data_IF_808572198088
#
_entry.id   IF_808572198088
#
_cell.length_a   1.000
_cell.length_b   1.000
_cell.length_c   1.000
_cell.angle_alpha   90.00
_cell.angle_beta   90.00
_cell.angle_gamma   90.00
#
_symmetry.space_group_name_H-M   'P 1'
#
loop_
_entity.id
_entity.type
_entity.pdbx_description
1 polymer ?
#
# COMPACT_ATOMS: atom_id res chain seq x y z
N UNK A 1 -7.54 -1.29 -22.46
CA UNK A 1 -6.95 0.15 -21.70
C UNK A 1 -6.68 1.10 -22.41
N UNK A 2 -5.67 1.05 -23.35
CA UNK A 2 -5.55 2.60 -23.99
C UNK A 2 -6.82 3.68 -24.34
N UNK A 3 -8.05 3.36 -24.71
CA UNK A 3 -9.13 3.93 -24.63
C UNK A 3 -9.53 4.53 -23.58
N UNK A 4 -9.37 3.91 -22.38
CA UNK A 4 -9.50 4.35 -20.91
C UNK A 4 -9.07 4.91 -20.18
N UNK A 5 -7.59 5.76 -20.78
CA UNK A 5 -6.31 5.96 -20.65
C UNK A 5 -5.24 5.81 -19.38
N UNK A 6 -5.66 4.31 -19.96
CA UNK A 6 -4.59 2.87 -18.49
C UNK A 6 -5.53 3.02 -17.22
N UNK A 7 -6.94 3.34 -16.88
CA UNK A 7 -7.46 2.88 -16.15
C UNK A 7 -8.02 1.84 -16.25
N UNK A 8 -9.02 1.13 -15.03
CA UNK A 8 -9.91 0.01 -14.72
C UNK A 8 -10.61 0.74 -13.73
N UNK A 9 -11.61 0.55 -13.64
CA UNK A 9 -12.43 0.70 -12.52
C UNK A 9 -12.97 -0.69 -12.27
N UNK A 10 -12.35 -1.22 -10.89
CA UNK A 10 -13.13 -2.33 -10.07
C UNK A 10 -14.23 -2.25 -8.87
N UNK A 11 -15.32 -2.67 -8.71
CA UNK A 11 -15.76 -2.86 -7.68
C UNK A 11 -15.33 -3.09 -6.36
N UNK A 12 -15.81 -2.66 -5.28
CA UNK A 12 -15.51 -3.23 -3.89
C UNK A 12 -17.03 -3.90 -3.22
N UNK A 13 -16.12 -4.77 -2.60
CA UNK A 13 -16.79 -5.64 -1.37
C UNK A 13 -18.06 -4.63 -1.40
N UNK A 14 -19.60 -5.44 -1.57
CA UNK A 14 -21.03 -4.88 -1.09
C UNK A 14 -20.95 -4.97 0.97
N UNK A 15 -21.21 -4.01 1.18
CA UNK A 15 -21.88 -3.99 2.43
C UNK A 15 -24.04 -3.27 2.10
N UNK A 16 -24.13 -3.75 3.31
CA UNK A 16 -25.79 -3.83 3.23
C UNK A 16 -26.15 -3.46 5.13
N UNK A 17 -27.04 -2.08 4.81
CA UNK A 17 -27.69 -2.00 6.54
C UNK A 17 -28.63 -3.20 6.32
N UNK A 18 -28.96 -3.34 7.81
CA UNK A 18 -30.14 -3.99 8.36
C UNK A 18 -30.94 -3.18 9.08
N UNK A 19 -32.16 -3.56 9.43
CA UNK A 19 -33.13 -2.83 10.46
C UNK A 19 -34.31 -3.66 10.82
N UNK A 20 -34.42 -3.57 12.00
CA UNK A 20 -35.70 -4.09 12.56
C UNK A 20 -36.89 -3.57 13.18
N UNK A 21 -37.82 -4.66 13.55
CA UNK A 21 -39.10 -4.13 13.18
C UNK A 21 -40.28 -4.78 12.44
N UNK A 22 -41.25 -4.97 12.68
CA UNK A 22 -42.20 -5.58 11.77
C UNK A 22 -42.92 -4.51 10.59
N UNK A 23 -43.23 -3.15 11.11
CA UNK A 23 -43.18 -2.42 10.28
C UNK A 23 -41.96 -1.32 9.33
N UNK A 24 -41.89 -1.86 8.20
CA UNK A 24 -41.05 -1.60 7.15
C UNK A 24 -41.69 -0.83 5.89
N UNK A 25 -42.91 -0.02 6.31
CA UNK A 25 -43.31 0.71 5.46
C UNK A 25 -42.46 2.16 5.14
N UNK A 26 -42.09 2.19 3.89
CA UNK A 26 -41.54 3.85 3.39
C UNK A 26 -39.87 3.51 3.92
N UNK A 27 -39.57 2.40 4.65
CA UNK A 27 -38.01 2.16 4.87
C UNK A 27 -37.14 1.18 3.76
N UNK A 28 -37.79 1.20 2.46
CA UNK A 28 -37.30 0.55 1.47
C UNK A 28 -35.57 1.50 1.31
N UNK A 29 -34.31 0.92 1.65
CA UNK A 29 -32.73 1.04 1.51
C UNK A 29 -32.54 0.64 -0.27
N UNK A 30 -31.58 1.77 -0.83
CA UNK A 30 -31.34 1.35 -1.90
C UNK A 30 -30.45 0.67 -2.10
N UNK A 31 -29.74 0.13 -3.14
CA UNK A 31 -28.37 -0.09 -3.51
C UNK A 31 -27.14 1.06 -3.90
N UNK A 32 -26.10 0.70 -3.08
CA UNK A 32 -24.55 1.25 -3.63
C UNK A 32 -23.29 0.47 -3.17
N UNK A 33 -22.87 0.39 -4.78
CA UNK A 33 -21.78 -0.30 -4.58
C UNK A 33 -20.68 0.92 -5.28
N UNK A 34 -19.37 0.39 -4.39
CA UNK A 34 -18.34 1.45 -4.62
C UNK A 34 -17.64 0.90 -5.69
N UNK A 35 -16.71 1.70 -6.54
CA UNK A 35 -15.47 1.51 -7.30
C UNK A 35 -13.97 1.81 -6.56
N UNK A 36 -13.02 1.73 -7.11
CA UNK A 36 -11.68 1.59 -6.84
C UNK A 36 -10.91 1.62 -8.44
N UNK A 37 -10.04 2.89 -8.43
CA UNK A 37 -9.46 2.96 -9.86
C UNK A 37 -8.14 2.24 -9.52
N UNK A 38 -7.90 1.32 -10.47
CA UNK A 38 -6.14 0.61 -10.88
C UNK A 38 -5.73 1.09 -11.80
N UNK A 39 -4.54 1.56 -11.87
CA UNK A 39 -4.10 2.81 -12.84
C UNK A 39 -3.01 1.88 -13.73
N UNK A 40 -2.47 2.79 -14.71
CA UNK A 40 -0.72 1.84 -15.24
C UNK A 40 0.48 2.98 -14.73
N UNK A 41 1.79 2.90 -14.17
CA UNK A 41 2.55 3.76 -14.29
C UNK A 41 3.17 3.76 -15.45
N UNK A 42 4.14 4.44 -16.04
CA UNK A 42 5.25 4.95 -16.81
C UNK A 42 5.94 3.56 -16.99
N UNK A 43 6.71 3.18 -18.16
CA UNK A 43 7.58 2.27 -18.54
C UNK A 43 8.66 2.25 -17.82
N UNK A 44 9.26 1.18 -17.12
CA UNK A 44 10.76 1.21 -16.65
C UNK A 44 11.36 0.62 -18.02
N UNK A 45 12.60 0.96 -18.15
CA UNK A 45 13.62 1.00 -19.54
C UNK A 45 15.14 1.14 -18.96
N UNK A 46 16.03 -0.43 -19.50
CA UNK A 46 17.30 0.35 -19.69
C UNK A 46 17.56 0.49 -20.86
N UNK A 47 18.97 1.35 -21.27
CA UNK A 47 18.30 2.31 -22.40
C UNK A 47 20.33 2.44 -22.99
N UNK A 48 20.50 1.75 -24.12
CA UNK A 48 22.21 2.29 -24.09
C UNK A 48 22.48 2.23 -25.49
N UNK A 49 23.67 2.02 -25.72
CA UNK A 49 24.26 2.33 -27.06
C UNK A 49 25.60 1.53 -26.98
N UNK A 50 26.29 1.11 -28.22
CA UNK A 50 27.49 0.33 -28.43
C UNK A 50 27.71 0.87 -29.70
N UNK A 51 29.30 1.42 -29.80
CA UNK A 51 29.40 1.36 -31.54
C UNK A 51 30.21 0.06 -31.67
N UNK A 52 30.59 0.13 -33.04
CA UNK A 52 30.42 -1.49 -33.72
C UNK A 52 31.54 -2.04 -33.48
N UNK A 53 33.25 -1.27 -33.13
CA UNK A 53 34.46 -1.75 -32.74
C UNK A 53 33.93 -2.15 -31.14
N UNK A 54 33.28 -1.92 -30.10
CA UNK A 54 32.89 -2.31 -29.24
C UNK A 54 32.17 -3.80 -28.89
N UNK A 55 31.55 -4.44 -30.03
CA UNK A 55 30.95 -5.35 -30.24
C UNK A 55 31.97 -6.64 -31.14
N UNK A 56 33.29 -6.46 -30.92
CA UNK A 56 34.37 -7.58 -31.07
C UNK A 56 34.12 -8.84 -29.98
N UNK A 57 33.75 -8.31 -29.30
CA UNK A 57 33.46 -9.28 -27.76
C UNK A 57 32.18 -8.94 -27.30
N UNK A 58 31.41 -10.13 -27.32
CA UNK A 58 29.57 -9.90 -27.18
C UNK A 58 29.60 -10.00 -24.67
N UNK A 59 30.57 -10.54 -24.49
CA UNK A 59 30.71 -10.85 -23.49
C UNK A 59 29.78 -9.74 -22.29
N UNK A 60 30.57 -8.55 -22.63
CA UNK A 60 30.15 -7.40 -21.96
C UNK A 60 28.60 -7.30 -22.38
N UNK A 61 28.30 -6.93 -23.24
CA UNK A 61 26.85 -6.79 -23.79
C UNK A 61 25.75 -7.76 -23.24
N UNK A 62 26.06 -9.37 -23.01
CA UNK A 62 25.78 -10.62 -22.99
C UNK A 62 25.18 -10.49 -21.19
N UNK A 63 26.13 -9.61 -20.71
CA UNK A 63 26.22 -9.34 -19.01
C UNK A 63 25.16 -8.22 -18.88
N UNK A 64 25.28 -6.97 -19.64
CA UNK A 64 24.52 -6.47 -19.43
C UNK A 64 23.30 -6.72 -19.49
N UNK A 65 22.54 -7.51 -20.35
CA UNK A 65 21.23 -7.82 -20.76
C UNK A 65 20.85 -8.42 -19.59
N UNK A 66 21.57 -9.77 -19.08
CA UNK A 66 21.08 -10.20 -17.67
C UNK A 66 20.96 -9.09 -16.08
N UNK A 67 21.81 -8.13 -16.48
CA UNK A 67 21.91 -7.60 -15.51
C UNK A 67 20.69 -6.46 -15.78
N UNK A 68 20.68 -6.21 -16.67
CA UNK A 68 18.92 -4.91 -17.04
C UNK A 68 17.78 -5.91 -16.41
N UNK A 69 17.74 -7.23 -16.77
CA UNK A 69 16.45 -8.28 -16.31
C UNK A 69 16.08 -8.17 -14.71
N UNK A 70 17.52 -8.30 -14.02
CA UNK A 70 17.38 -8.21 -12.51
C UNK A 70 17.55 -6.73 -12.02
N UNK A 71 17.47 -5.73 -12.36
CA UNK A 71 17.19 -4.88 -12.07
C UNK A 71 16.05 -3.87 -12.69
N UNK A 72 14.97 -4.51 -13.38
CA UNK A 72 14.36 -3.88 -13.52
C UNK A 72 13.12 -5.18 -12.14
N UNK A 73 13.43 -6.55 -12.22
CA UNK A 73 12.85 -7.37 -11.29
C UNK A 73 12.82 -6.45 -9.83
N UNK A 74 13.58 -6.25 -9.93
CA UNK A 74 14.53 -5.14 -8.68
C UNK A 74 13.44 -3.88 -8.36
N UNK A 75 13.01 -3.40 -9.12
CA UNK A 75 12.47 -2.34 -9.09
C UNK A 75 10.71 -2.38 -9.17
N UNK A 76 10.14 -3.59 -9.52
CA UNK A 76 9.09 -4.14 -9.04
C UNK A 76 8.72 -4.25 -7.75
N UNK A 77 9.99 -4.34 -7.06
CA UNK A 77 9.54 -5.30 -5.66
C UNK A 77 10.30 -3.95 -4.99
N UNK A 78 10.43 -2.91 -5.25
CA UNK A 78 10.54 -1.62 -4.63
C UNK A 78 9.40 -0.42 -4.56
N UNK A 79 8.76 -1.30 -6.05
CA UNK A 79 7.73 -0.20 -5.80
C UNK A 79 6.66 -0.70 -5.29
N UNK A 80 6.20 -1.71 -4.61
CA UNK A 80 5.84 -2.67 -3.71
C UNK A 80 5.82 -2.45 -2.51
N UNK A 81 7.13 -2.51 -2.48
CA UNK A 81 7.75 -1.98 -0.79
C UNK A 81 7.01 -0.54 -0.45
N UNK A 82 7.36 0.25 -1.03
CA UNK A 82 7.11 1.59 -0.64
C UNK A 82 5.74 2.39 -1.30
N UNK A 83 5.01 1.21 -2.15
CA UNK A 83 3.49 1.82 -2.15
C UNK A 83 3.08 1.10 -0.83
N UNK A 84 3.28 -0.29 -0.17
CA UNK A 84 2.43 -0.36 0.99
C UNK A 84 2.78 0.40 2.51
N UNK A 85 4.34 0.50 2.50
CA UNK A 85 4.54 1.59 3.07
C UNK A 85 4.44 3.07 3.80
N UNK A 86 3.76 3.47 1.97
CA UNK A 86 3.31 4.61 2.30
C UNK A 86 1.92 4.93 2.32
N UNK A 87 1.46 3.94 1.81
CA UNK A 87 -0.43 3.73 1.91
C UNK A 87 -0.97 2.95 2.86
N UNK A 88 -0.09 2.45 3.74
CA UNK A 88 -0.63 1.43 4.90
C UNK A 88 -1.46 1.98 5.98
N UNK A 89 -2.70 1.97 6.29
CA UNK A 89 -3.37 3.00 6.69
C UNK A 89 -3.29 2.13 8.24
N UNK A 90 -3.15 0.67 8.51
CA UNK A 90 -3.01 -0.13 10.01
C UNK A 90 -1.41 0.99 10.60
N UNK A 91 -2.01 1.54 11.46
CA UNK A 91 -0.15 1.99 12.30
C UNK A 91 -0.43 1.13 13.12
N UNK A 92 1.30 0.11 13.70
CA UNK A 92 1.47 0.01 15.01
C UNK A 92 2.36 0.57 15.11
N UNK A 93 2.37 1.43 16.39
CA UNK A 93 3.74 2.32 17.18
C UNK A 93 4.18 1.49 18.12
N UNK A 94 5.35 1.11 18.49
CA UNK A 94 5.71 0.67 19.98
C UNK A 94 6.77 1.71 19.95
N UNK A 95 6.84 2.94 21.87
CA UNK A 95 8.23 3.38 22.27
C UNK A 95 9.33 2.77 22.54
N UNK A 96 9.16 0.91 22.85
CA UNK A 96 10.19 0.82 22.55
C UNK A 96 10.71 -0.19 21.39
N UNK A 97 12.11 -0.27 20.89
CA UNK A 97 12.54 -1.19 19.61
C UNK A 97 12.50 -2.28 20.06
N UNK A 98 11.94 -2.99 18.89
CA UNK A 98 12.01 -4.68 18.68
C UNK A 98 13.03 -5.04 19.57
N UNK A 99 13.43 -6.09 20.87
CA UNK A 99 14.87 -6.57 21.28
C UNK A 99 14.82 -5.68 22.49
N UNK A 100 14.01 -4.99 23.12
CA UNK A 100 13.90 -4.72 24.15
C UNK A 100 13.60 -5.51 25.46
N UNK A 101 12.60 -6.31 25.21
CA UNK A 101 11.55 -6.94 26.37
C UNK A 101 11.64 -8.43 25.52
N UNK A 102 11.11 -9.45 26.83
CA UNK A 102 11.19 -10.48 26.24
C UNK A 102 10.00 -10.59 25.68
N UNK A 103 9.73 -10.99 24.69
CA UNK A 103 8.90 -12.11 23.70
C UNK A 103 7.99 -10.17 22.80
N UNK A 104 8.56 -9.24 22.96
CA UNK A 104 8.37 -7.88 22.32
C UNK A 104 8.03 -8.32 20.89
N UNK A 105 9.25 -9.00 20.36
CA UNK A 105 9.25 -9.52 18.45
C UNK A 105 7.69 -10.18 18.22
N UNK A 106 6.98 -11.24 19.15
CA UNK A 106 5.99 -12.09 18.74
C UNK A 106 5.07 -11.00 19.36
N UNK A 107 5.02 -10.21 20.33
CA UNK A 107 3.88 -9.01 20.40
C UNK A 107 3.78 -8.28 19.41
N UNK A 108 4.97 -7.72 18.73
CA UNK A 108 4.39 -6.71 17.43
C UNK A 108 3.70 -7.16 16.31
N UNK A 109 4.36 -8.88 16.36
CA UNK A 109 3.58 -9.15 14.95
C UNK A 109 2.29 -9.28 15.67
N UNK A 110 1.76 -9.78 16.50
CA UNK A 110 0.45 -10.39 17.59
C UNK A 110 -0.50 -8.85 17.31
N UNK A 111 -0.17 -7.99 17.56
CA UNK A 111 -1.09 -6.72 17.73
C UNK A 111 -1.38 -6.48 16.16
N UNK A 112 -0.42 -6.81 15.06
CA UNK A 112 -0.73 -7.00 13.82
C UNK A 112 -1.51 -7.50 12.78
N UNK A 113 -2.10 -9.03 14.07
CA UNK A 113 -2.92 -9.90 13.50
C UNK A 113 -4.26 -9.16 14.12
N UNK A 114 -4.33 -8.33 15.85
CA UNK A 114 -5.28 -8.42 16.47
C UNK A 114 -5.70 -7.10 15.34
N UNK A 115 -4.97 -5.94 15.28
CA UNK A 115 -5.52 -4.96 14.70
C UNK A 115 -6.33 -5.42 13.39
N UNK A 116 -5.96 -6.25 12.92
CA UNK A 116 -6.73 -6.93 10.91
C UNK A 116 -8.19 -7.35 11.63
N UNK A 117 -7.91 -8.24 12.71
CA UNK A 117 -9.08 -9.16 13.16
C UNK A 117 -9.96 -8.41 14.20
N UNK A 118 -9.86 -7.67 14.95
CA UNK A 118 -10.77 -6.87 15.34
C UNK A 118 -11.21 -5.92 14.54
N UNK A 119 -10.90 -5.14 13.40
CA UNK A 119 -11.25 -4.87 12.30
C UNK A 119 -12.54 -5.60 11.30
N UNK A 120 -12.38 -6.87 11.62
CA UNK A 120 -12.85 -7.75 10.57
C UNK A 120 -12.59 -7.86 9.49
N UNK A 121 -11.62 -7.77 9.18
CA UNK A 121 -10.69 -7.45 7.72
C UNK A 121 -10.86 -8.75 7.08
N UNK A 122 -11.46 -8.97 5.34
CA UNK A 122 -11.65 -10.05 4.80
C UNK A 122 -9.85 -10.20 4.55
N UNK A 123 -9.59 -11.91 5.13
CA UNK A 123 -8.19 -12.27 5.15
C UNK A 123 -8.53 -13.52 4.21
N UNK A 124 -9.03 -14.10 3.89
CA UNK A 124 -9.76 -15.27 2.53
C UNK A 124 -8.35 -15.80 1.92
N UNK A 125 -7.64 -14.72 1.52
CA UNK A 125 -6.64 -14.56 0.11
C UNK A 125 -5.26 -15.10 0.99
N UNK A 126 -5.54 -15.11 2.05
CA UNK A 126 -4.21 -15.02 3.07
C UNK A 126 -3.31 -14.01 3.95
N UNK A 127 -2.75 -13.64 4.65
CA UNK A 127 -2.15 -12.77 5.03
C UNK A 127 -0.34 -13.00 5.40
N UNK A 128 0.47 -12.15 5.17
CA UNK A 128 1.67 -12.13 4.85
C UNK A 128 2.17 -10.49 5.54
N UNK A 129 3.22 -10.98 6.42
CA UNK A 129 4.33 -9.73 7.36
C UNK A 129 5.82 -9.73 6.77
N UNK A 130 5.91 -8.68 6.62
CA UNK A 130 7.17 -8.52 6.13
C UNK A 130 8.25 -7.76 7.12
N UNK A 131 9.29 -8.59 7.71
CA UNK A 131 10.32 -7.69 8.96
C UNK A 131 11.30 -7.00 7.92
N UNK A 132 11.53 -6.52 8.17
CA UNK A 132 13.05 -5.25 7.75
C UNK A 132 14.29 -6.41 8.54
N UNK A 133 15.74 -6.54 7.79
CA UNK A 133 16.83 -7.35 8.25
C UNK A 133 16.54 -7.26 9.82
N UNK A 134 17.28 -6.12 10.23
CA UNK A 134 17.51 -5.77 11.40
C UNK A 134 16.70 -6.15 12.80
N UNK A 135 15.52 -5.84 12.51
CA UNK A 135 14.21 -6.39 13.43
C UNK A 135 13.73 -8.03 13.44
N UNK A 136 14.04 -8.31 12.27
CA UNK A 136 14.19 -10.02 11.86
C UNK A 136 15.07 -10.35 12.70
N UNK A 137 16.23 -10.04 13.07
CA UNK A 137 17.44 -10.66 13.53
C UNK A 137 17.26 -10.58 14.98
N UNK A 138 16.56 -9.63 15.13
CA UNK A 138 16.27 -9.27 17.05
C UNK A 138 14.83 -10.31 17.88
N UNK A 139 14.54 -10.21 16.27
CA UNK A 139 13.28 -11.28 16.75
C UNK A 139 13.92 -12.58 16.78
N UNK A 140 14.65 -13.21 15.94
CA UNK A 140 15.46 -14.42 15.93
C UNK A 140 16.35 -14.49 17.54
N UNK A 141 16.72 -13.22 18.05
CA UNK A 141 17.64 -13.12 19.29
C UNK A 141 17.06 -13.77 20.39
N UNK A 142 15.72 -13.29 20.00
CA UNK A 142 14.39 -13.30 21.10
C UNK A 142 14.37 -14.84 21.73
N UNK A 143 14.46 -15.68 20.31
CA UNK A 143 13.72 -17.21 20.34
C UNK A 143 15.51 -17.98 20.89
N UNK A 144 16.62 -17.29 20.68
CA UNK A 144 17.72 -18.53 21.29
C UNK A 144 18.69 -17.21 22.58
N UNK A 145 17.75 -16.47 23.13
CA UNK A 145 17.66 -15.96 24.49
C UNK A 145 17.24 -17.36 25.35
N UNK A 146 16.30 -18.28 25.04
CA UNK A 146 15.84 -19.03 25.78
C UNK A 146 16.22 -20.45 25.79
N UNK A 147 16.34 -20.60 26.52
CA UNK A 147 17.21 -22.86 26.53
C UNK A 147 16.29 -23.04 25.48
N UNK A 148 17.93 -23.44 24.83
CA UNK A 148 17.29 -24.33 23.22
C UNK A 148 17.18 -26.03 23.63
N UNK A 149 15.63 -25.81 23.64
CA UNK A 149 15.23 -27.19 23.73
C UNK A 149 14.00 -26.70 22.73
N UNK A 150 13.52 -28.49 21.98
CA UNK A 150 12.75 -28.38 20.93
C UNK A 150 12.76 -27.45 19.43
N UNK A 151 12.13 -27.94 18.66
CA UNK A 151 12.27 -27.20 17.77
C UNK A 151 12.61 -25.32 17.03
N UNK A 152 12.03 -25.19 17.63
CA UNK A 152 11.23 -23.62 17.43
C UNK A 152 13.00 -22.85 17.56
N UNK A 153 13.34 -22.93 19.01
CA UNK A 153 14.46 -22.52 19.67
C UNK A 153 15.70 -22.76 18.43
N UNK A 154 16.22 -24.39 18.45
CA UNK A 154 16.93 -24.74 17.72
C UNK A 154 17.07 -24.80 16.82
N UNK A 155 15.99 -24.72 15.33
CA UNK A 155 15.90 -23.90 14.31
C UNK A 155 16.26 -22.58 13.87
N UNK A 156 15.61 -21.22 14.67
CA UNK A 156 16.33 -20.29 15.05
C UNK A 156 17.94 -19.81 15.16
N UNK A 157 18.45 -20.98 16.08
CA UNK A 157 19.90 -20.98 16.32
C UNK A 157 20.78 -21.55 15.33
N UNK A 158 20.21 -22.56 14.59
CA UNK A 158 20.88 -23.60 13.07
C UNK A 158 20.85 -22.34 11.65
N UNK A 159 19.80 -22.02 11.36
CA UNK A 159 19.27 -21.44 10.10
C UNK A 159 18.64 -20.00 10.20
N UNK A 160 18.65 -19.82 11.54
CA UNK A 160 18.61 -18.16 11.49
C UNK A 160 17.17 -17.37 11.12
N UNK A 161 16.11 -18.70 11.23
CA UNK A 161 15.00 -18.04 10.75
C UNK A 161 14.23 -18.47 12.09
N UNK A 162 13.23 -17.54 11.98
CA UNK A 162 11.43 -17.43 12.23
C UNK A 162 10.58 -18.68 12.18
N UNK A 163 10.05 -18.86 12.42
CA UNK A 163 8.90 -19.59 11.67
C UNK A 163 8.04 -19.22 10.62
N UNK A 164 7.77 -19.64 9.75
CA UNK A 164 6.80 -19.35 8.79
C UNK A 164 5.95 -18.39 9.45
N UNK A 165 4.73 -19.22 10.20
CA UNK A 165 3.62 -19.07 10.79
C UNK A 165 3.81 -18.54 12.19
N UNK A 166 4.12 -17.23 12.63
CA UNK A 166 3.61 -16.52 13.63
C UNK A 166 2.30 -15.71 14.10
N UNK A 167 1.53 -15.92 15.39
CA UNK A 167 0.79 -15.17 15.64
C UNK A 167 -0.34 -15.06 15.15
N UNK A 168 -0.39 -15.84 13.98
CA UNK A 168 -1.50 -16.13 13.12
C UNK A 168 -2.36 -15.70 11.59
N UNK A 169 -0.59 -15.35 11.45
CA UNK A 169 -0.21 -14.64 9.83
C UNK A 169 0.13 -16.40 9.54
N UNK A 170 -0.02 -16.37 7.84
CA UNK A 170 0.51 -17.51 7.01
C UNK A 170 1.66 -17.51 6.39
N UNK A 171 2.56 -16.17 6.59
CA UNK A 171 3.48 -16.08 6.04
C UNK A 171 4.30 -14.91 6.65
N UNK A 172 5.18 -15.00 7.57
CA UNK A 172 6.08 -14.41 7.61
C UNK A 172 7.83 -14.22 7.35
N UNK A 173 7.92 -13.12 6.83
CA UNK A 173 9.04 -13.25 5.94
C UNK A 173 10.20 -11.98 6.51
N UNK A 174 10.93 -11.64 5.15
CA UNK A 174 12.12 -10.59 5.22
C UNK A 174 12.19 -9.77 4.36
N UNK A 175 12.24 -8.61 3.84
CA UNK A 175 13.15 -8.06 2.34
C UNK A 175 13.65 -7.09 3.24
N UNK A 176 15.07 -6.62 2.34
CA UNK A 176 15.88 -5.56 2.86
C UNK A 176 15.96 -4.20 2.02
N UNK A 177 14.28 -4.59 1.14
CA UNK A 177 13.81 -3.28 0.26
C UNK A 177 12.94 -2.71 1.07
N UNK A 178 12.63 -3.42 2.04
CA UNK A 178 11.44 -2.21 3.47
C UNK A 178 12.12 -1.06 3.48
N UNK A 179 11.53 0.46 2.59
CA UNK A 179 12.16 1.82 3.10
C UNK A 179 12.26 2.12 4.37
N UNK A 180 12.82 3.48 4.48
CA UNK A 180 13.19 4.14 5.94
C UNK A 180 12.19 5.29 6.08
N UNK A 181 10.94 5.31 6.85
CA UNK A 181 9.76 6.18 7.17
C UNK A 181 10.59 7.28 8.03
N UNK A 182 11.07 8.60 7.37
CA UNK A 182 11.42 9.33 7.87
C UNK A 182 10.21 10.38 8.64
N UNK A 183 10.80 10.65 9.90
CA UNK A 183 9.82 11.37 10.81
C UNK A 183 8.82 12.73 10.14
N UNK A 184 7.86 13.16 10.79
CA UNK A 184 7.67 14.35 10.50
C UNK A 184 7.98 15.45 11.08
N UNK A 185 8.10 16.53 10.44
CA UNK A 185 8.32 17.82 11.41
C UNK A 185 6.73 18.66 12.02
N UNK A 186 5.67 18.19 10.91
CA UNK A 186 4.32 18.92 11.52
C UNK A 186 4.37 18.72 13.00
N UNK A 187 3.35 20.02 13.49
CA UNK A 187 3.30 19.86 14.92
C UNK A 187 2.10 21.05 15.21
N UNK A 188 0.96 20.49 16.24
CA UNK A 188 0.08 21.84 16.32
C UNK A 188 -0.82 21.59 15.35
N UNK A 189 -1.42 20.84 14.29
CA UNK A 189 -2.44 20.87 13.80
C UNK A 189 -3.47 20.37 14.19
N UNK A 190 -4.77 21.80 13.47
CA UNK A 190 -5.86 20.80 13.57
C UNK A 190 -6.64 21.22 12.44
N UNK A 191 -8.16 19.88 12.40
CA UNK A 191 -8.98 19.80 11.60
C UNK A 191 -9.43 21.56 11.51
N UNK A 192 -9.96 22.03 10.52
CA UNK A 192 -10.48 23.20 10.13
C UNK A 192 -11.80 23.22 9.70
N UNK A 193 -13.09 23.41 10.73
CA UNK A 193 -14.03 22.76 10.22
C UNK A 193 -14.99 21.52 10.71
N UNK A 194 -15.96 21.47 11.00
CA UNK A 194 -16.76 20.14 11.47
C UNK A 194 -16.37 19.98 9.68
N UNK A 195 -16.23 18.11 9.13
CA UNK A 195 -16.09 17.86 7.97
C UNK A 195 -17.16 16.33 7.96
N UNK A 196 -17.69 15.55 6.98
CA UNK A 196 -18.12 14.52 6.64
C UNK A 196 -17.74 14.18 5.18
N UNK A 197 -17.85 13.00 5.30
CA UNK A 197 -17.46 12.33 4.00
C UNK A 197 -18.37 11.29 3.22
N UNK A 198 -18.66 11.55 2.14
CA UNK A 198 -20.27 10.26 1.82
C UNK A 198 -19.14 9.54 1.17
N UNK A 199 -19.91 8.10 1.11
CA UNK A 199 -19.14 7.36 -0.29
C UNK A 199 -19.91 7.66 -1.14
N UNK A 200 -20.00 6.95 -2.64
CA UNK A 200 -20.15 7.90 -3.91
C UNK A 200 -19.97 6.81 -4.92
N UNK A 201 -20.69 6.11 -5.39
CA UNK A 201 -20.64 5.41 -6.87
C UNK A 201 -19.85 6.32 -7.91
N UNK A 202 -20.65 7.56 -8.04
CA UNK A 202 -20.55 8.39 -9.35
C UNK A 202 -20.84 10.13 -8.79
N UNK A 203 -20.48 11.02 -9.57
CA UNK A 203 -20.76 12.30 -8.81
C UNK A 203 -21.44 12.60 -10.80
N UNK A 204 -21.58 13.88 -10.43
CA UNK A 204 -22.54 14.88 -11.86
C UNK A 204 -21.32 15.33 -11.83
N UNK A 205 -20.58 15.70 -12.82
CA UNK A 205 -19.55 16.69 -13.51
C UNK A 205 -20.68 17.70 -14.04
N UNK A 206 -19.99 18.80 -14.27
CA UNK A 206 -19.99 20.11 -14.60
C UNK A 206 -21.58 20.53 -15.71
N UNK A 207 -21.38 19.26 -16.41
CA UNK A 207 -22.65 19.50 -17.38
C UNK A 207 -23.32 17.78 -17.53
N UNK A 208 -23.39 17.18 -16.25
CA UNK A 208 -24.91 16.46 -15.87
C UNK A 208 -23.98 14.98 -16.22
N UNK A 209 -22.81 14.45 -16.74
CA UNK A 209 -22.60 14.01 -17.05
C UNK A 209 -21.89 12.75 -15.55
N UNK A 210 -22.31 11.65 -15.14
CA UNK A 210 -21.58 10.80 -13.85
C UNK A 210 -20.11 10.33 -14.49
N UNK A 211 -19.62 10.86 -13.44
CA UNK A 211 -17.97 10.46 -12.99
C UNK A 211 -18.10 9.44 -12.05
N UNK A 212 -17.06 8.24 -12.23
CA UNK A 212 -16.87 7.25 -11.10
C UNK A 212 -16.00 8.06 -9.93
N UNK A 213 -16.07 7.73 -8.95
CA UNK A 213 -15.40 8.24 -7.76
C UNK A 213 -14.61 6.95 -6.52
N UNK A 214 -13.49 7.46 -6.67
CA UNK A 214 -12.17 6.73 -5.66
C UNK A 214 -12.86 6.83 -4.34
N UNK A 215 -13.34 5.77 -4.04
CA UNK A 215 -13.72 5.76 -2.51
C UNK A 215 -12.67 5.81 -1.43
N UNK A 216 -11.39 4.96 -1.62
CA UNK A 216 -10.14 5.09 -1.10
C UNK A 216 -9.58 6.04 -0.21
N UNK A 217 -10.00 8.07 -0.89
CA UNK A 217 -8.87 8.53 -1.19
C UNK A 217 -10.48 10.10 -0.31
N UNK A 218 -9.71 10.89 0.50
CA UNK A 218 -10.52 12.00 1.22
C UNK A 218 -9.79 13.31 1.32
N UNK A 219 -9.87 14.16 1.02
CA UNK A 219 -9.78 15.51 1.39
C UNK A 219 -9.89 16.51 2.25
N UNK A 220 -9.35 16.42 3.25
CA UNK A 220 -9.43 16.85 4.39
C UNK A 220 -8.64 18.60 4.40
N UNK A 221 -9.12 19.45 5.15
CA UNK A 221 -8.87 20.85 5.38
C UNK A 221 -8.23 20.71 6.71
N UNK A 222 -6.99 21.21 7.25
CA UNK A 222 -6.47 21.35 8.10
C UNK A 222 -6.02 22.74 8.53
N UNK A 223 -6.09 23.30 9.76
CA UNK A 223 -4.99 24.76 9.70
C UNK A 223 -3.92 25.15 9.25
N UNK A 224 -2.75 24.22 9.24
CA UNK A 224 -1.49 24.35 8.23
C UNK A 224 -1.27 22.46 7.79
N UNK A 225 -0.86 22.69 6.61
CA UNK A 225 -0.08 21.30 6.32
C UNK A 225 1.53 21.92 5.94
N UNK A 226 2.29 22.44 6.61
CA UNK A 226 3.58 22.68 7.22
C UNK A 226 4.05 21.23 8.00
N UNK A 227 5.32 20.88 7.31
CA UNK A 227 5.85 19.94 7.68
C UNK A 227 5.13 18.36 7.43
N UNK A 228 4.27 18.26 7.48
CA UNK A 228 3.25 16.97 6.36
C UNK A 228 4.09 16.94 5.30
N UNK A 229 4.24 15.35 4.51
CA UNK A 229 4.44 15.03 3.53
C UNK A 229 3.90 13.42 2.98
N UNK A 230 4.04 13.56 2.02
CA UNK A 230 2.99 11.73 1.68
C UNK A 230 3.72 11.04 2.35
N UNK A 231 3.56 9.78 2.57
CA UNK A 231 3.42 8.70 3.50
C UNK A 231 3.69 9.05 5.08
N UNK A 232 3.64 10.28 5.54
CA UNK A 232 2.96 10.42 7.21
C UNK A 232 2.25 9.94 7.13
N UNK A 233 2.04 9.07 8.84
CA UNK A 233 0.98 8.45 9.32
C UNK A 233 0.33 9.60 11.18
N UNK A 234 -1.02 9.60 10.63
CA UNK A 234 -1.50 10.04 11.25
C UNK A 234 -2.64 9.49 12.14
N UNK A 235 -3.32 10.51 13.23
CA UNK A 235 -4.53 10.06 13.99
C UNK A 235 -5.52 11.32 14.08
N UNK A 236 -6.81 10.91 14.28
CA UNK A 236 -7.73 12.21 14.71
C UNK A 236 -8.02 11.96 16.18
N UNK A 237 -7.81 12.86 17.01
CA UNK A 237 -8.19 12.53 18.59
C UNK A 237 -9.75 12.41 18.78
N UNK A 238 -9.67 11.29 19.34
CA UNK A 238 -11.08 10.72 19.24
C UNK A 238 -11.82 9.93 18.32
N UNK A 239 -11.10 10.12 16.94
CA UNK A 239 -11.96 8.77 16.01
C UNK A 239 -11.16 7.43 16.36
N UNK A 240 -12.30 6.67 16.34
CA UNK A 240 -12.00 5.64 16.82
C UNK A 240 -12.42 4.09 15.44
N UNK A 241 -11.12 3.41 15.15
CA UNK A 241 -11.75 2.22 14.24
C UNK A 241 -13.48 1.40 14.57
N UNK A 242 -13.88 0.96 13.81
CA UNK A 242 -15.14 0.35 13.59
C UNK A 242 -14.68 -1.38 13.71
N UNK A 243 -15.77 -2.51 14.01
CA UNK A 243 -15.40 -3.58 13.10
C UNK A 243 -16.51 -3.60 12.20
N UNK A 244 -15.87 -4.03 10.69
CA UNK A 244 -16.55 -3.69 9.64
C UNK A 244 -17.80 -3.99 9.49
N UNK A 245 -18.21 -5.73 9.58
CA UNK A 245 -19.49 -5.69 9.96
C UNK A 245 -20.45 -5.87 11.08
N UNK A 246 -20.29 -5.62 12.10
CA UNK A 246 -20.46 -5.53 13.56
C UNK A 246 -21.05 -4.31 13.71
N UNK A 247 -20.36 -3.20 13.40
CA UNK A 247 -19.83 -1.54 13.53
C UNK A 247 -19.93 -1.23 15.13
N UNK A 248 -19.22 -2.31 15.72
CA UNK A 248 -18.71 -1.61 17.22
C UNK A 248 -17.22 -1.59 17.45
N UNK A 249 -17.28 -0.32 18.63
CA UNK A 249 -16.27 0.78 18.49
C UNK A 249 -15.27 -0.10 19.07
N UNK A 250 -13.76 0.19 18.44
CA UNK A 250 -12.53 -0.62 18.64
C UNK A 250 -12.52 0.82 20.03
N UNK A 251 -11.20 0.08 20.54
CA UNK A 251 -10.55 1.34 21.85
C UNK A 251 -9.36 1.84 21.31
N UNK A 252 -8.96 1.39 19.90
CA UNK A 252 -8.34 1.84 19.32
C UNK A 252 -8.39 3.27 18.31
N UNK A 253 -7.43 4.10 18.35
CA UNK A 253 -7.76 4.98 17.94
C UNK A 253 -7.55 4.79 16.40
N UNK A 254 -7.86 5.53 15.34
CA UNK A 254 -8.61 5.37 13.93
C UNK A 254 -7.07 6.01 12.96
N UNK A 255 -6.22 5.47 12.34
CA UNK A 255 -5.33 5.47 11.79
C UNK A 255 -5.16 5.82 10.26
N UNK A 256 -4.74 6.71 9.56
CA UNK A 256 -4.76 7.17 8.53
C UNK A 256 -3.07 7.68 7.91
N UNK A 257 -3.17 7.52 6.05
CA UNK A 257 -1.47 7.93 5.67
C UNK A 257 -2.01 9.21 4.80
N UNK A 258 -1.36 9.90 4.62
CA UNK A 258 -1.10 10.84 3.92
C UNK A 258 -0.42 10.77 2.68
N UNK A 259 -1.54 10.68 1.72
CA UNK A 259 -1.07 10.12 -0.22
C UNK A 259 -0.51 11.45 -0.69
N UNK A 260 -1.16 12.58 0.09
CA UNK A 260 -0.06 13.89 -0.71
C UNK A 260 -0.94 15.17 -0.22
N UNK A 261 0.55 16.23 0.19
CA UNK A 261 -0.37 17.21 0.58
C UNK A 261 -0.73 18.29 -0.85
N UNK A 262 -2.23 18.81 -0.60
CA UNK A 262 -2.40 19.22 -2.30
C UNK A 262 -1.85 21.17 -1.94
N UNK A 263 -2.46 21.46 -0.95
CA UNK A 263 -1.71 22.92 -0.94
C UNK A 263 -1.29 23.18 1.09
N UNK A 264 -1.63 24.59 0.78
CA UNK A 264 -0.97 24.57 2.52
C UNK A 264 -2.46 24.83 3.80
N UNK A 265 -3.48 24.09 3.21
CA UNK A 265 -4.17 23.77 3.76
C UNK A 265 -4.83 22.25 3.83
N UNK A 266 -4.87 21.97 2.71
CA UNK A 266 -5.72 20.41 2.21
C UNK A 266 -5.20 19.19 2.14
N UNK A 267 -4.94 18.49 2.95
CA UNK A 267 -4.23 17.29 2.81
C UNK A 267 -5.23 15.90 2.23
N UNK A 268 -4.55 15.15 1.16
CA UNK A 268 -5.44 13.63 1.18
C UNK A 268 -4.91 12.50 1.94
N UNK A 269 -5.96 12.00 2.60
CA UNK A 269 -5.72 10.56 3.15
C UNK A 269 -6.03 9.59 2.71
N UNK A 270 -5.60 8.47 3.60
CA UNK A 270 -6.56 7.40 2.88
C UNK A 270 -6.84 6.71 4.75
N UNK A 271 -7.77 5.41 4.91
CA UNK A 271 -9.01 5.74 4.11
C UNK A 271 -9.79 6.77 3.99
N UNK A 272 -11.12 7.07 3.42
CA UNK A 272 -11.67 7.87 3.51
C UNK A 272 -12.12 7.65 5.03
N UNK A 273 -12.73 8.59 6.09
CA UNK A 273 -13.22 8.30 7.20
C UNK A 273 -14.79 8.63 7.13
N UNK A 274 -15.45 7.72 6.97
CA UNK A 274 -17.04 7.44 6.84
C UNK A 274 -17.40 7.62 8.43
N UNK A 275 -17.79 8.31 8.43
CA UNK A 275 -18.48 8.65 10.29
C UNK A 275 -20.10 8.15 10.34
N UNK A 276 -19.71 6.64 11.42
CA UNK A 276 -21.49 6.22 11.98
C UNK A 276 -22.44 6.67 12.23
N UNK A 277 -22.24 7.77 13.55
CA UNK A 277 -22.87 8.96 13.72
C UNK A 277 -23.33 9.96 12.95
N UNK A 278 -23.23 9.98 12.03
CA UNK A 278 -23.29 11.64 10.88
C UNK A 278 -25.04 11.07 10.32
N UNK A 279 -25.59 11.77 10.51
CA UNK A 279 -26.94 11.83 10.08
C UNK A 279 -27.30 12.40 8.79
N UNK A 280 -26.44 13.03 8.11
CA UNK A 280 -26.69 13.30 6.68
C UNK A 280 -26.14 12.21 5.76
N UNK A 281 -25.59 11.19 6.65
CA UNK A 281 -25.94 9.56 5.07
C UNK A 281 -27.12 9.04 5.48
N UNK A 282 -27.34 8.16 3.83
CA UNK A 282 -28.65 7.29 3.70
C UNK A 282 -28.19 6.26 4.81
N UNK A 283 -29.06 5.31 4.79
CA UNK A 283 -28.91 3.84 5.40
C UNK A 283 -27.96 3.26 4.70
N UNK A 284 -27.73 3.05 3.30
CA UNK A 284 -26.54 2.40 2.54
C UNK A 284 -25.43 3.29 2.58
N UNK A 285 -25.48 4.26 2.58
CA UNK A 285 -24.04 5.25 2.81
C UNK A 285 -23.36 4.79 4.06
N UNK A 286 -24.42 5.04 5.04
CA UNK A 286 -23.95 4.44 6.62
C UNK A 286 -23.06 2.81 6.95
N UNK A 287 -23.93 2.17 5.72
CA UNK A 287 -23.50 0.60 5.74
C UNK A 287 -21.68 0.79 6.00
N UNK A 288 -21.16 1.35 4.80
CA UNK A 288 -20.27 1.59 4.85
C UNK A 288 -18.88 2.32 6.05
N UNK A 289 -19.26 2.65 6.84
CA UNK A 289 -18.72 3.60 8.17
C UNK A 289 -17.61 2.77 8.35
N UNK A 290 -16.00 3.24 8.65
CA UNK A 290 -15.69 3.04 9.19
C UNK A 290 -14.64 3.54 10.38
N UNK A 291 -15.17 4.80 11.02
CA UNK A 291 -15.07 4.94 11.97
C UNK A 291 -16.12 5.54 12.90
N UNK A 292 -15.93 6.16 14.17
CA UNK A 292 -17.25 6.08 15.20
C UNK A 292 -17.79 7.28 14.55
N UNK A 293 -17.17 8.41 14.54
CA UNK A 293 -17.40 9.78 14.61
C UNK A 293 -17.03 10.46 13.46
N UNK A 294 -18.01 11.74 13.07
CA UNK A 294 -17.24 12.78 11.90
C UNK A 294 -15.85 13.58 12.40
N UNK A 295 -15.25 13.97 11.25
CA UNK A 295 -14.21 15.34 11.56
C UNK A 295 -14.47 16.43 12.71
N UNK A 296 -14.53 16.64 13.64
CA UNK A 296 -15.24 18.12 14.11
C UNK A 296 -13.89 19.30 14.50
N UNK A 297 -14.56 20.33 14.29
CA UNK A 297 -13.79 21.69 14.14
C UNK A 297 -12.54 21.43 15.16
N UNK A 298 -11.17 22.13 14.99
CA UNK A 298 -10.27 21.73 15.88
C UNK A 298 -9.65 20.81 16.76
N UNK A 299 -10.37 19.77 15.88
CA UNK A 299 -9.71 18.24 16.51
C UNK A 299 -8.31 18.30 15.89
N UNK A 300 -7.57 17.61 17.18
CA UNK A 300 -6.00 17.97 17.26
C UNK A 300 -5.88 16.42 16.18
N UNK A 301 -4.64 17.02 15.20
CA UNK A 301 -4.13 15.82 14.83
C UNK A 301 -3.03 15.62 15.01
N UNK A 302 -3.09 14.27 15.45
CA UNK A 302 -1.62 13.61 15.73
C UNK A 302 -0.89 12.75 14.77
N UNK A 303 0.44 13.13 14.91
CA UNK A 303 1.55 12.61 14.05
C UNK A 303 2.10 11.08 14.87
N UNK A 304 1.98 10.09 13.96
CA UNK A 304 2.38 8.68 15.02
C UNK A 304 4.10 8.37 14.42
N UNK A 305 4.66 8.63 13.33
CA UNK A 305 6.00 8.91 12.87
C UNK A 305 6.92 9.62 13.65
N UNK A 306 6.80 9.72 15.01
CA UNK A 306 7.62 10.65 15.73
C UNK A 306 9.24 10.58 15.30
N UNK A 307 9.66 9.74 15.11
CA UNK A 307 11.07 9.21 14.77
C UNK A 307 11.38 8.94 13.11
N UNK A 308 12.65 8.61 12.57
CA UNK A 308 13.15 8.09 11.74
C UNK A 308 13.08 6.47 12.35
N UNK A 309 12.48 5.53 11.36
CA UNK A 309 12.12 4.16 11.72
C UNK A 309 12.40 3.53 10.09
N UNK A 310 12.89 2.19 9.88
CA UNK A 310 12.81 1.35 9.08
C UNK A 310 11.80 0.53 9.22
N UNK A 311 10.27 0.67 8.24
CA UNK A 311 9.41 0.13 8.04
C UNK A 311 9.46 -1.75 7.72
N UNK A 312 8.31 -2.03 9.17
CA UNK A 312 7.71 -3.36 9.00
C UNK A 312 6.96 -3.58 8.24
N UNK A 313 6.18 -4.05 6.79
CA UNK A 313 4.85 -4.03 6.56
C UNK A 313 3.90 -5.40 6.45
N UNK A 314 2.95 -5.32 6.21
CA UNK A 314 2.02 -6.64 6.56
C UNK A 314 0.72 -6.10 6.12
N UNK A 315 -0.40 -7.20 5.17
CA UNK A 315 -1.25 -6.76 4.66
C UNK A 315 -2.11 -8.32 4.42
N UNK A 316 -3.44 -7.97 4.14
CA UNK A 316 -4.19 -9.49 3.60
C UNK A 316 -3.56 -9.36 2.22
N UNK A 317 -3.46 -10.69 1.62
CA UNK A 317 -2.81 -10.83 -0.09
C UNK A 317 -3.39 -10.11 -1.19
N UNK A 318 -4.73 -9.77 -1.15
CA UNK A 318 -5.62 -9.31 -2.09
C UNK A 318 -5.55 -7.77 -2.11
N UNK A 319 -5.12 -7.55 -1.46
CA UNK A 319 -4.93 -5.65 -0.92
C UNK A 319 -4.11 -4.95 -1.79
N UNK A 320 -3.08 -5.50 -2.44
CA UNK A 320 -1.98 -5.13 -3.56
C UNK A 320 -2.10 -6.16 -4.87
N UNK A 321 -2.24 -5.17 -6.20
CA UNK A 321 -1.99 -5.56 -7.36
C UNK A 321 -0.90 -5.53 -8.05
N UNK A 322 -0.77 -5.31 -8.97
CA UNK A 322 0.22 -5.34 -10.04
C UNK A 322 -0.56 -5.59 -11.51
N UNK A 323 -0.75 -4.72 -12.22
CA UNK A 323 -1.23 -4.30 -13.49
C UNK A 323 -0.07 -4.43 -14.57
N UNK A 324 -0.50 -4.86 -15.43
CA UNK A 324 0.71 -5.09 -16.54
C UNK A 324 -0.12 -5.07 -17.74
N UNK A 325 0.32 -4.07 -19.09
CA UNK A 325 0.11 -4.22 -20.15
C UNK A 325 1.37 -4.45 -20.95
N UNK A 326 1.29 -5.46 -22.54
CA UNK A 326 1.87 -5.63 -22.99
C UNK A 326 2.00 -4.54 -23.81
N UNK A 327 3.91 -4.24 -24.15
CA UNK A 327 3.85 -3.11 -24.94
C UNK A 327 4.16 -3.62 -26.67
N UNK A 328 2.72 -3.00 -27.82
CA UNK A 328 2.71 -3.48 -28.92
C UNK A 328 3.92 -3.74 -29.85
N UNK A 329 5.41 -3.75 -29.70
CA UNK A 329 6.72 -3.14 -30.37
C UNK A 329 6.83 -4.21 -31.53
N UNK A 330 5.98 -5.28 -31.56
CA UNK A 330 6.12 -6.39 -32.54
C UNK A 330 5.03 -5.82 -33.58
N UNK A 331 4.46 -5.13 -33.55
CA UNK A 331 3.21 -4.11 -34.79
C UNK A 331 4.18 -4.19 -36.04
N UNK A 332 3.59 -3.99 -37.26
CA UNK A 332 3.85 -4.09 -38.82
C UNK A 332 4.47 -2.40 -38.74
N UNK A 333 4.19 -1.83 -38.09
CA UNK A 333 4.41 -0.21 -37.90
C UNK A 333 5.93 0.14 -37.74
N UNK A 334 6.87 -0.84 -36.60
CA UNK A 334 7.92 -0.80 -36.09
C UNK A 334 9.14 -1.91 -37.25
N UNK A 335 9.05 -1.41 -38.35
CA UNK A 335 9.54 -2.30 -39.45
C UNK A 335 11.58 -2.37 -39.20
N UNK A 336 11.54 -0.63 -38.55
CA UNK A 336 13.28 -0.52 -38.47
C UNK A 336 14.24 -1.21 -37.31
N UNK A 337 13.45 -1.73 -36.07
CA UNK A 337 14.24 -2.05 -34.98
C UNK A 337 13.52 -3.75 -35.09
N UNK A 338 14.54 -4.22 -34.47
CA UNK A 338 14.46 -5.99 -34.29
C UNK A 338 13.75 -5.82 -32.80
N UNK A 339 12.60 -6.66 -32.58
CA UNK A 339 12.32 -6.52 -31.47
C UNK A 339 11.78 -7.85 -31.16
N UNK A 340 12.06 -8.75 -29.80
CA UNK A 340 11.66 -9.81 -29.04
C UNK A 340 11.14 -9.67 -27.84
N UNK A 341 9.57 -10.94 -27.37
CA UNK A 341 9.78 -10.60 -25.85
C UNK A 341 10.48 -11.24 -24.88
N UNK A 342 10.58 -10.35 -23.74
CA UNK A 342 11.43 -10.50 -23.21
C UNK A 342 11.12 -10.55 -21.31
N UNK A 343 11.43 -11.96 -21.34
CA UNK A 343 10.96 -12.26 -19.59
C UNK A 343 11.44 -11.83 -18.13
N UNK A 344 11.02 -11.43 -17.47
CA UNK A 344 11.93 -10.91 -16.24
C UNK A 344 11.67 -12.02 -15.36
N UNK A 345 12.85 -12.27 -14.82
CA UNK A 345 12.76 -13.86 -13.77
C UNK A 345 12.27 -13.06 -12.34
N UNK A 346 12.06 -14.01 -11.43
CA UNK A 346 11.26 -13.92 -10.58
C UNK A 346 10.04 -13.20 -9.97
N UNK A 347 9.40 -11.95 -11.00
CA UNK A 347 8.33 -11.51 -11.01
C UNK A 347 7.12 -12.11 -11.61
N UNK A 348 7.64 -12.92 -12.80
CA UNK A 348 6.41 -13.22 -13.65
C UNK A 348 6.07 -12.03 -14.59
N UNK A 349 6.80 -11.17 -15.17
CA UNK A 349 6.49 -9.69 -16.03
C UNK A 349 7.14 -10.04 -17.22
N UNK A 350 6.26 -9.77 -17.97
CA UNK A 350 7.03 -9.88 -19.52
C UNK A 350 7.14 -8.31 -19.64
N UNK A 351 8.26 -8.38 -20.51
CA UNK A 351 8.49 -6.77 -21.41
C UNK A 351 9.03 -6.76 -22.76
N UNK A 352 9.60 -6.19 -23.37
CA UNK A 352 10.74 -6.35 -24.51
C UNK A 352 11.62 -6.14 -24.71
N UNK A 353 12.34 -6.22 -25.94
CA UNK A 353 13.44 -6.11 -25.91
C UNK A 353 13.83 -6.13 -27.37
N UNK A 354 14.92 -4.40 -27.27
CA UNK A 354 14.57 -4.24 -28.94
C UNK A 354 15.83 -3.62 -29.18
N UNK A 355 16.19 -3.70 -30.91
CA UNK A 355 17.77 -2.73 -31.19
C UNK A 355 17.40 -2.36 -32.36
N UNK A 356 18.42 -1.39 -32.82
CA UNK A 356 18.39 -0.59 -33.79
C UNK A 356 20.00 -0.12 -34.00
N UNK A 357 20.30 -0.05 -35.03
CA UNK A 357 21.41 0.37 -35.74
C UNK A 357 21.42 1.38 -36.58
N UNK A 358 22.24 2.86 -36.27
CA UNK A 358 22.53 3.90 -36.91
C UNK A 358 23.39 3.77 -38.08
N UNK A 359 23.74 3.96 -39.11
CA UNK A 359 24.67 3.93 -40.33
C UNK A 359 25.45 4.89 -39.92
N UNK A 360 24.67 6.39 -39.74
CA UNK A 360 25.71 7.62 -39.50
C UNK A 360 26.45 7.37 -38.86
N UNK A 361 26.99 6.60 -37.50
CA UNK A 361 28.02 6.43 -36.69
C UNK A 361 28.59 5.03 -36.58
N UNK A 362 27.75 4.50 -37.03
CA UNK A 362 28.01 3.10 -36.64
C UNK A 362 28.18 2.10 -35.25
N UNK A 363 27.17 2.87 -34.76
CA UNK A 363 26.36 2.33 -33.35
C UNK A 363 25.13 1.67 -33.36
N UNK A 364 24.76 0.90 -32.16
CA UNK A 364 23.69 0.38 -32.38
C UNK A 364 23.09 0.72 -30.82
N UNK A 365 21.56 0.79 -30.81
CA UNK A 365 21.02 1.37 -29.33
C UNK A 365 20.10 -0.02 -29.24
N UNK A 366 20.06 -0.30 -28.20
CA UNK A 366 19.88 -1.21 -27.37
C UNK A 366 18.61 -0.73 -25.94
N UNK A 367 16.95 -1.50 -26.10
CA UNK A 367 16.14 -0.99 -25.35
C UNK A 367 15.69 -2.25 -24.46
N UNK A 368 15.53 -2.58 -23.76
CA UNK A 368 14.40 -3.23 -22.65
C UNK A 368 13.70 -2.57 -21.88
N UNK A 369 12.35 -2.74 -22.21
CA UNK A 369 11.23 -2.09 -21.48
C UNK A 369 10.12 -2.88 -20.84
N UNK A 370 9.98 -2.63 -19.81
CA UNK A 370 8.29 -2.91 -18.85
C UNK A 370 7.92 -2.57 -18.37
N UNK A 371 6.26 -2.83 -18.92
CA UNK A 371 5.29 -1.31 -18.51
C UNK A 371 4.03 -1.94 -17.09
N UNK A 372 3.90 -2.00 -16.27
CA UNK A 372 3.21 -1.99 -15.39
C UNK A 372 3.21 -0.92 -14.31
N UNK A 373 2.27 -0.95 -13.11
CA UNK A 373 1.39 -0.26 -12.38
C UNK A 373 1.27 -1.20 -11.00
N UNK A 374 1.88 -0.15 -9.80
CA UNK A 374 1.22 -1.19 -9.01
C UNK A 374 -0.09 -0.31 -8.15
N UNK A 375 -0.99 -1.46 -7.90
CA UNK A 375 -2.23 -0.42 -7.58
C UNK A 375 -2.31 -0.78 -5.65
N UNK A 376 -2.87 -0.60 -4.61
CA UNK A 376 -3.11 -0.71 -3.57
C UNK A 376 -4.74 -0.74 -3.53
N UNK A 377 -5.60 -1.56 -4.09
CA UNK A 377 -6.80 -2.00 -3.93
C UNK A 377 -7.34 -1.68 -2.50
N UNK A 378 -7.21 -2.31 -1.16
CA UNK A 378 -7.34 -2.09 -0.20
C UNK A 378 -6.46 -1.62 0.88
N UNK A 379 -5.85 -0.23 0.72
CA UNK A 379 -5.39 0.20 1.71
C UNK A 379 -5.73 0.39 3.44
N UNK A 380 -7.10 0.13 3.38
CA UNK A 380 -7.05 -0.14 4.89
C UNK A 380 -6.49 -1.89 4.97
N UNK A 381 -6.38 -2.67 4.47
CA UNK A 381 -5.92 -3.74 4.61
C UNK A 381 -4.52 -4.14 4.71
N UNK A 382 -3.72 -3.08 4.46
CA UNK A 382 -1.92 -3.13 4.46
C UNK A 382 -2.06 -2.30 5.89
N UNK A 383 -0.90 -2.67 6.54
CA UNK A 383 -0.41 -1.78 7.64
C UNK A 383 0.91 -1.76 7.71
N UNK A 384 1.95 -0.86 8.73
CA UNK A 384 2.74 -0.48 8.77
C UNK A 384 3.31 -0.77 10.39
N UNK A 385 4.51 -1.16 10.59
CA UNK A 385 5.30 -1.42 11.72
C UNK A 385 6.28 -0.38 12.10
N UNK A 386 6.03 0.26 13.60
CA UNK A 386 7.13 1.38 13.25
C UNK A 386 7.71 1.01 15.20
N UNK A 387 8.46 -0.07 15.35
CA UNK A 387 9.40 0.13 16.49
C UNK A 387 10.24 1.13 17.23
N UNK A 388 9.98 1.20 18.26
CA UNK A 388 11.25 2.94 18.82
C UNK A 388 10.32 4.30 18.67
N UNK A 389 9.35 4.45 18.23
CA UNK A 389 8.60 5.55 18.10
C UNK A 389 8.62 6.38 19.07
N UNK A 390 9.45 6.80 19.79
CA UNK A 390 9.63 8.13 21.19
C UNK A 390 10.02 9.18 20.55
N UNK A 391 9.48 10.49 21.74
CA UNK A 391 9.10 11.64 20.91
C UNK A 391 10.88 12.42 21.59
#
# INVERSE_FOLDING_TARGET
>A
MQRSSNTIWMPVEQESPTQEGWDLTDKATGLLELNVAVNMGEPDNDFFQLRADDLRDETAYRHRIQSAARKLANNVELKVANMAAEIGSLVITSPDAIGTNTADARNFVADAEEIMFSRELNRDMGTSYFFNPQDYKKAGYDLTKRDIFGRIPEEAYRDGTIQRQVAGFDDVLRSPKLPVLTKSTATSITVSGAQSFKPVAWQLDNDGNKVNIDNRFATVTLSATTGLKRGDKISFTGVKFLGQMAKNVLDQDATFSVVRVVDGTHVEITPKPVALDDVSLSPEQRAYANVNTSLADAMAVNILNVKDARTIVFWADDAIRIVSQPIPANHELFAGMKTTSFSIPDVGLNGIFATQGDISTLSGLCRIALWYGVNATRPEAIGVGLPGQTA
#
